data_IF_353999931745
#
_entry.id   IF_353999931745
#
_cell.length_a   1.000
_cell.length_b   1.000
_cell.length_c   1.000
_cell.angle_alpha   90.00
_cell.angle_beta   90.00
_cell.angle_gamma   90.00
#
_symmetry.space_group_name_H-M   'P 1'
#
loop_
_entity.id
_entity.type
_entity.pdbx_description
1 polymer ?
#
# COMPACT_ATOMS: atom_id res chain seq x y z
N UNK A 1 -9.11 22.10 -11.31
CA UNK A 1 -10.05 21.09 -10.85
C UNK A 1 -9.77 21.20 -9.60
N UNK A 2 -10.77 21.53 -8.51
CA UNK A 2 -10.81 21.75 -6.96
C UNK A 2 -11.60 20.43 -6.48
N UNK A 3 -10.54 19.16 -5.67
CA UNK A 3 -10.67 18.22 -5.39
C UNK A 3 -10.57 18.18 -3.74
N UNK A 4 -11.98 17.07 -3.40
CA UNK A 4 -11.66 16.71 -2.06
C UNK A 4 -11.35 15.21 -2.21
N UNK A 5 -10.36 14.98 -0.71
CA UNK A 5 -9.87 13.74 -1.10
C UNK A 5 -10.01 13.23 0.38
N UNK A 6 -11.38 11.97 0.87
CA UNK A 6 -11.34 12.03 2.14
C UNK A 6 -10.32 10.83 2.81
N UNK A 7 -9.31 11.36 3.86
CA UNK A 7 -8.50 10.48 4.53
C UNK A 7 -8.77 10.04 5.80
N UNK A 8 -9.98 10.12 6.09
CA UNK A 8 -10.30 10.50 7.82
C UNK A 8 -10.20 9.29 8.82
N UNK A 9 -8.74 9.15 8.99
CA UNK A 9 -8.02 7.61 9.97
C UNK A 9 -7.25 8.59 10.73
N UNK A 10 -6.70 7.94 12.11
CA UNK A 10 -6.13 8.54 12.88
C UNK A 10 -4.61 7.82 12.75
N UNK A 11 -4.66 6.45 11.98
CA UNK A 11 -3.42 6.13 11.50
C UNK A 11 -2.74 6.44 10.42
N UNK A 12 -1.69 6.18 10.29
CA UNK A 12 -0.72 5.84 8.75
C UNK A 12 -0.48 4.54 8.23
N UNK A 13 -0.90 4.31 7.19
CA UNK A 13 -0.63 2.83 6.66
C UNK A 13 -0.80 3.01 5.23
N UNK A 14 -0.55 1.54 4.52
CA UNK A 14 -0.84 1.54 3.07
C UNK A 14 -1.89 2.43 2.09
N UNK A 15 -3.14 2.61 3.03
CA UNK A 15 -4.19 3.22 2.50
C UNK A 15 -4.16 4.74 2.98
N UNK A 16 -3.56 5.09 3.74
CA UNK A 16 -3.57 6.24 4.01
C UNK A 16 -2.14 6.91 3.30
N UNK A 17 -1.40 6.38 3.09
CA UNK A 17 -0.12 6.67 2.31
C UNK A 17 -0.77 6.35 0.71
N UNK A 18 -1.72 5.98 -0.17
CA UNK A 18 -1.94 6.24 -1.21
C UNK A 18 -2.82 7.33 -1.27
N UNK A 19 -3.71 7.79 -0.39
CA UNK A 19 -4.58 8.60 -0.47
C UNK A 19 -3.28 10.52 -0.33
N UNK A 20 -2.22 10.32 0.12
CA UNK A 20 -1.69 11.22 0.34
C UNK A 20 -0.71 11.60 -1.05
N UNK A 21 -0.24 10.33 -1.49
CA UNK A 21 0.25 10.04 -2.69
C UNK A 21 -0.36 10.41 -4.18
N UNK A 22 -1.63 10.21 -4.24
CA UNK A 22 -2.43 11.17 -4.91
C UNK A 22 -2.68 12.02 -4.91
N UNK A 23 -2.96 13.16 -3.71
CA UNK A 23 -3.07 13.99 -3.26
C UNK A 23 -2.36 15.36 -3.74
N UNK A 24 -1.11 14.54 -3.72
CA UNK A 24 0.69 14.99 -4.03
C UNK A 24 0.40 15.32 -5.24
N UNK A 25 0.46 13.91 -5.82
CA UNK A 25 0.27 14.32 -7.75
C UNK A 25 -0.45 14.86 -8.14
N UNK A 26 -2.07 15.33 -7.70
CA UNK A 26 -2.57 16.10 -8.46
C UNK A 26 -2.81 17.30 -8.15
N UNK A 27 -1.71 17.98 -6.63
CA UNK A 27 -1.47 19.14 -6.58
C UNK A 27 -0.19 19.37 -7.21
N UNK A 28 0.73 18.86 -7.56
CA UNK A 28 2.40 18.89 -8.62
C UNK A 28 1.64 19.21 -10.02
N UNK A 29 0.42 18.59 -10.21
CA UNK A 29 -0.15 19.00 -11.45
C UNK A 29 -1.12 20.28 -11.77
N UNK A 30 -0.79 21.11 -10.57
CA UNK A 30 -1.73 21.90 -11.03
C UNK A 30 -3.30 22.37 -10.42
N UNK A 31 -3.92 21.02 -9.23
CA UNK A 31 -4.88 20.89 -9.27
C UNK A 31 -4.91 21.61 -7.74
N UNK A 32 -6.45 22.02 -7.41
CA UNK A 32 -6.33 22.32 -5.71
C UNK A 32 -7.21 21.25 -5.11
N UNK A 33 -6.01 20.30 -4.36
CA UNK A 33 -6.32 19.78 -3.66
C UNK A 33 -6.62 20.00 -2.03
N UNK A 34 -7.84 19.33 -1.49
CA UNK A 34 -8.54 19.40 0.09
C UNK A 34 -8.12 17.82 0.63
N UNK A 35 -7.99 17.56 1.66
CA UNK A 35 -7.71 16.27 2.00
C UNK A 35 -8.70 16.48 3.91
N UNK A 36 -9.41 15.85 3.69
CA UNK A 36 -10.30 15.96 4.95
C UNK A 36 -9.57 14.26 6.04
N UNK A 37 -9.33 15.36 7.19
CA UNK A 37 -8.61 14.24 7.63
C UNK A 37 -8.70 14.67 9.37
N UNK A 38 -8.56 13.63 10.57
CA UNK A 38 -8.89 13.67 11.79
C UNK A 38 -7.85 14.48 12.59
N UNK A 39 -7.92 15.72 12.93
CA UNK A 39 -7.14 16.80 13.36
C UNK A 39 -6.22 15.80 14.38
N UNK A 40 -4.90 16.11 14.55
CA UNK A 40 -3.88 15.91 15.99
C UNK A 40 -3.74 14.39 15.31
N UNK A 41 -4.01 13.17 14.40
CA UNK A 41 -4.02 12.42 14.14
C UNK A 41 -2.37 12.29 13.38
N UNK A 42 -2.14 10.90 13.58
CA UNK A 42 -0.77 10.29 12.68
C UNK A 42 -0.91 10.86 10.80
N UNK A 43 -1.97 10.56 10.40
CA UNK A 43 -2.27 10.89 9.76
C UNK A 43 -2.17 12.44 8.91
N UNK A 44 -2.94 13.27 10.15
CA UNK A 44 -2.50 14.61 9.80
C UNK A 44 -1.26 15.12 10.20
N UNK A 45 -0.52 14.61 10.76
CA UNK A 45 0.78 14.89 10.91
C UNK A 45 1.80 14.74 9.84
N UNK A 46 1.54 13.59 9.25
CA UNK A 46 2.03 13.00 7.84
C UNK A 46 1.51 14.27 6.34
N UNK A 47 0.52 14.31 6.34
CA UNK A 47 -0.16 14.96 5.13
C UNK A 47 0.26 16.37 5.52
N UNK A 48 0.58 16.82 6.76
CA UNK A 48 0.90 18.11 6.68
C UNK A 48 2.49 18.51 6.11
N UNK A 49 3.68 17.42 6.47
CA UNK A 49 4.82 17.08 6.15
C UNK A 49 4.68 17.40 4.44
N UNK A 50 3.39 16.82 3.46
CA UNK A 50 3.50 17.41 2.22
C UNK A 50 3.05 18.59 1.81
N UNK A 51 2.80 19.50 2.72
CA UNK A 51 1.76 20.84 2.19
C UNK A 51 0.95 20.93 1.43
N UNK A 52 0.03 19.85 1.73
CA UNK A 52 -1.29 19.27 1.58
C UNK A 52 -2.34 20.70 2.71
N UNK A 53 -3.40 21.19 1.98
CA UNK A 53 -4.66 21.77 2.58
C UNK A 53 -5.62 20.85 3.50
N UNK A 54 -5.61 20.66 4.10
CA UNK A 54 -5.91 19.73 5.84
C UNK A 54 -7.07 20.33 6.04
N UNK A 55 -8.49 19.47 6.00
CA UNK A 55 -9.56 19.93 6.13
C UNK A 55 -10.00 19.64 7.58
N UNK A 56 -9.92 19.66 8.85
CA UNK A 56 -9.87 19.18 10.37
C UNK A 56 -10.63 19.62 10.68
N UNK A 57 -11.67 20.45 10.19
CA UNK A 57 -12.81 21.06 11.64
C UNK A 57 -14.06 20.43 11.27
N UNK A 58 -14.20 19.22 10.58
CA UNK A 58 -15.33 18.49 9.91
C UNK A 58 -14.78 16.97 10.43
N UNK A 59 -15.35 16.50 11.41
CA UNK A 59 -15.41 14.88 11.51
C UNK A 59 -16.30 13.96 11.24
N UNK A 60 -15.59 13.07 10.48
CA UNK A 60 -17.04 11.98 10.02
C UNK A 60 -16.54 10.98 10.70
N UNK A 61 -16.46 10.65 11.79
CA UNK A 61 -16.13 9.86 12.47
C UNK A 61 -16.79 9.65 14.24
N UNK A 62 -18.07 9.95 14.12
CA UNK A 62 -18.81 10.10 15.40
C UNK A 62 -20.45 9.13 14.90
N UNK A 63 -20.16 8.27 16.32
CA UNK A 63 -21.37 7.37 15.81
C UNK A 63 -22.85 8.06 16.57
N UNK A 64 -22.88 9.47 17.45
CA UNK A 64 -23.49 10.70 17.71
C UNK A 64 -24.39 11.18 16.76
N UNK A 65 -25.23 11.29 16.21
CA UNK A 65 -26.22 11.85 15.39
C UNK A 65 -26.25 13.10 15.12
N UNK A 66 -26.18 13.97 16.33
CA UNK A 66 -26.24 15.63 16.46
C UNK A 66 -24.72 15.69 16.11
N UNK A 67 -23.96 14.76 16.00
CA UNK A 67 -22.25 15.41 15.73
C UNK A 67 -22.80 15.27 14.30
N UNK A 68 -23.24 14.08 13.78
CA UNK A 68 -22.42 13.85 12.22
C UNK A 68 -23.40 14.72 11.22
N UNK A 69 -24.89 15.05 11.79
CA UNK A 69 -25.85 16.12 11.36
C UNK A 69 -25.03 17.28 11.44
N UNK A 70 -23.93 17.94 12.40
CA UNK A 70 -23.67 18.86 12.44
C UNK A 70 -22.58 18.78 11.24
N UNK A 71 -21.63 17.34 11.21
CA UNK A 71 -20.86 17.47 10.48
C UNK A 71 -21.17 17.03 8.84
N UNK A 72 -22.27 17.18 8.33
CA UNK A 72 -23.11 16.49 7.36
C UNK A 72 -23.28 18.88 7.20
N UNK A 73 -23.56 19.34 7.73
CA UNK A 73 -23.80 20.76 7.42
C UNK A 73 -22.76 21.33 7.00
N UNK A 74 -21.69 21.30 7.85
CA UNK A 74 -19.95 21.66 7.76
C UNK A 74 -19.65 21.57 6.63
N UNK A 75 -19.87 20.05 6.27
CA UNK A 75 -19.17 19.62 5.12
C UNK A 75 -20.40 20.29 3.30
N UNK A 76 -21.33 19.96 3.61
CA UNK A 76 -21.99 21.01 2.98
C UNK A 76 -21.88 22.33 2.35
N UNK A 77 -21.32 22.74 3.48
CA UNK A 77 -21.57 24.06 3.85
C UNK A 77 -20.17 24.39 2.98
N UNK A 78 -18.89 23.56 3.24
CA UNK A 78 -17.55 23.52 2.87
C UNK A 78 -17.63 23.04 1.33
N UNK A 79 -18.42 22.52 0.69
CA UNK A 79 -18.07 21.69 -0.75
C UNK A 79 -18.79 22.56 -1.77
N UNK A 80 -19.68 23.92 -0.83
CA UNK A 80 -20.29 25.04 -1.82
C UNK A 80 -19.38 26.41 -1.66
N UNK A 81 -18.81 26.48 -0.80
CA UNK A 81 -18.27 27.70 -0.49
C UNK A 81 -16.55 27.60 -0.94
N UNK A 82 -15.75 26.74 -1.20
CA UNK A 82 -14.32 25.82 -1.87
C UNK A 82 -15.14 25.81 -3.56
N UNK A 83 -16.36 25.45 -3.95
CA UNK A 83 -16.61 24.99 -4.79
C UNK A 83 -16.10 24.05 -5.73
N UNK A 84 -16.26 22.54 -4.65
CA UNK A 84 -15.69 21.74 -4.92
C UNK A 84 -16.18 21.10 -6.53
N UNK A 85 -15.15 20.60 -7.01
CA UNK A 85 -15.68 19.69 -8.56
C UNK A 85 -16.03 18.13 -8.29
N UNK A 86 -15.47 17.69 -7.54
CA UNK A 86 -15.37 16.07 -6.86
C UNK A 86 -14.81 16.12 -5.64
N UNK A 87 -15.17 14.46 -5.38
CA UNK A 87 -14.96 13.84 -3.45
C UNK A 87 -14.63 12.67 -4.30
N UNK A 88 -13.61 12.31 -3.54
CA UNK A 88 -12.22 11.19 -3.86
C UNK A 88 -12.28 10.79 -2.26
N UNK A 89 -13.52 9.55 -2.00
CA UNK A 89 -13.10 9.44 -0.49
C UNK A 89 -12.52 7.70 -0.62
N UNK A 90 -11.41 7.47 0.04
CA UNK A 90 -10.43 6.53 0.00
C UNK A 90 -10.63 5.60 1.31
N UNK A 91 -11.53 6.35 2.10
CA UNK A 91 -11.83 4.78 3.04
C UNK A 91 -13.51 4.55 3.52
N UNK A 92 -13.82 3.58 4.09
CA UNK A 92 -15.37 3.48 4.39
C UNK A 92 -16.00 4.60 5.46
N UNK A 93 -14.67 5.12 6.45
CA UNK A 93 -15.17 6.02 7.68
C UNK A 93 -15.49 7.43 6.93
N UNK A 94 -17.07 7.95 7.07
CA UNK A 94 -17.39 9.27 6.51
C UNK A 94 -17.99 9.05 5.02
N UNK A 95 -17.99 7.59 4.47
CA UNK A 95 -18.27 7.47 3.00
C UNK A 95 -19.93 8.08 2.85
N UNK A 96 -20.78 7.30 3.60
CA UNK A 96 -21.75 7.92 3.69
C UNK A 96 -22.70 9.27 3.62
N UNK A 97 -21.50 9.83 4.77
CA UNK A 97 -21.67 11.27 4.44
C UNK A 97 -20.90 12.20 3.38
N UNK A 98 -20.38 11.83 2.81
CA UNK A 98 -20.05 12.55 1.64
C UNK A 98 -20.84 12.00 0.68
N UNK A 99 -21.45 10.98 0.51
CA UNK A 99 -22.53 10.61 -0.65
C UNK A 99 -23.73 11.05 -0.79
N UNK A 100 -24.09 11.64 0.85
CA UNK A 100 -25.68 11.79 1.10
C UNK A 100 -24.93 13.64 0.83
N UNK A 101 -24.21 14.05 1.13
CA UNK A 101 -23.69 15.55 0.85
C UNK A 101 -23.83 15.97 -0.37
N UNK A 102 -22.69 14.81 -1.39
CA UNK A 102 -23.05 14.89 -2.94
C UNK A 102 -24.01 14.92 -3.47
N UNK A 103 -25.28 14.02 -2.85
CA UNK A 103 -26.28 14.11 -3.67
C UNK A 103 -27.09 15.09 -3.17
N UNK A 104 -26.90 15.96 -1.90
CA UNK A 104 -27.51 16.87 -2.03
C UNK A 104 -27.48 18.67 -2.15
N UNK A 105 -26.20 18.50 -2.94
CA UNK A 105 -25.79 19.41 -3.93
C UNK A 105 -26.25 19.82 -5.28
N UNK A 106 -27.45 18.81 -5.33
CA UNK A 106 -28.35 19.07 -6.55
C UNK A 106 -29.37 20.02 -6.17
N UNK A 107 -29.17 20.84 -4.56
CA UNK A 107 -30.44 21.65 -4.73
C UNK A 107 -29.32 23.21 -4.96
N UNK A 108 -28.67 23.24 -5.15
CA UNK A 108 -27.59 24.66 -5.59
C UNK A 108 -26.82 24.18 -7.45
N UNK A 109 -26.91 23.05 -7.23
CA UNK A 109 -25.94 22.67 -9.09
C UNK A 109 -27.43 20.98 -9.42
N UNK A 110 -28.45 22.21 -10.22
CA UNK A 110 -29.81 21.56 -10.30
C UNK A 110 -29.23 20.62 -11.47
N UNK A 111 -28.72 20.96 -12.35
CA UNK A 111 -28.24 20.09 -13.63
C UNK A 111 -27.16 18.63 -13.31
N UNK A 112 -26.41 18.76 -12.07
CA UNK A 112 -25.94 17.66 -11.84
C UNK A 112 -24.98 17.37 -10.14
N UNK A 113 -25.40 16.32 -9.41
CA UNK A 113 -24.69 16.62 -8.59
C UNK A 113 -22.91 16.59 -8.57
N UNK A 114 -22.55 16.85 -7.42
CA UNK A 114 -20.93 16.50 -7.20
C UNK A 114 -20.19 15.05 -7.24
N UNK A 115 -19.47 14.65 -8.35
CA UNK A 115 -18.94 12.63 -8.52
C UNK A 115 -18.81 12.59 -7.27
N UNK A 116 -19.20 11.46 -6.89
CA UNK A 116 -18.37 10.77 -5.68
C UNK A 116 -17.87 9.89 -6.26
N UNK A 117 -16.20 9.60 -6.53
CA UNK A 117 -15.41 8.95 -7.14
C UNK A 117 -14.60 7.93 -5.70
N UNK A 118 -14.99 6.55 -5.47
CA UNK A 118 -14.55 5.90 -4.82
C UNK A 118 -13.35 5.40 -4.76
N UNK A 119 -11.83 5.35 -3.93
CA UNK A 119 -10.80 4.99 -3.97
C UNK A 119 -11.01 3.46 -3.02
N UNK A 120 -11.14 2.41 -3.01
CA UNK A 120 -11.04 1.22 -1.99
C UNK A 120 -9.77 0.54 -1.89
N UNK A 121 -9.67 0.58 -0.92
CA UNK A 121 -7.76 -0.35 -0.26
C UNK A 121 -8.05 -1.26 0.49
N UNK A 122 -9.32 -1.92 0.19
CA UNK A 122 -9.69 -3.32 1.32
C UNK A 122 -10.45 -4.23 0.77
N UNK A 123 -10.26 -5.50 1.05
CA UNK A 123 -11.04 -6.44 0.70
C UNK A 123 -12.48 -6.76 1.79
N UNK A 124 -12.83 -5.91 2.83
CA UNK A 124 -13.54 -6.33 3.43
C UNK A 124 -14.94 -6.24 2.60
N UNK A 125 -16.09 -7.16 2.68
CA UNK A 125 -17.64 -7.18 2.30
C UNK A 125 -17.69 -5.56 2.66
N UNK A 126 -18.66 -5.82 2.09
CA UNK A 126 -19.63 -4.64 1.81
C UNK A 126 -21.20 -4.91 2.86
N UNK A 127 -21.64 -4.10 3.48
CA UNK A 127 -22.79 -4.58 4.17
C UNK A 127 -24.23 -4.68 3.16
N UNK A 128 -24.69 -5.37 3.20
CA UNK A 128 -25.59 -5.92 2.42
C UNK A 128 -26.86 -5.13 2.53
N UNK A 129 -27.17 -4.36 2.89
CA UNK A 129 -28.38 -3.73 3.49
C UNK A 129 -29.00 -2.68 1.98
N UNK A 130 -30.23 -2.53 1.56
CA UNK A 130 -30.85 -1.59 0.26
C UNK A 130 -29.74 -0.23 0.57
N UNK A 131 -30.04 0.30 1.06
CA UNK A 131 -29.46 1.77 1.40
C UNK A 131 -27.53 1.66 1.22
N UNK A 132 -27.02 1.50 1.85
CA UNK A 132 -25.61 0.35 1.35
C UNK A 132 -24.81 0.38 0.11
N UNK A 133 -26.08 -0.49 -0.16
CA UNK A 133 -26.29 -0.77 -2.20
C UNK A 133 -26.55 0.23 -2.94
N UNK A 134 -27.39 0.69 -2.86
CA UNK A 134 -28.22 2.20 -3.42
C UNK A 134 -26.76 3.30 -3.70
N UNK A 135 -25.70 3.28 -2.06
CA UNK A 135 -24.79 4.32 -2.31
C UNK A 135 -23.82 3.80 -3.31
N UNK A 136 -23.41 2.48 -3.08
CA UNK A 136 -22.03 1.87 -4.34
C UNK A 136 -22.53 1.68 -5.40
N UNK A 137 -24.01 1.60 -6.12
CA UNK A 137 -24.59 1.21 -7.55
C UNK A 137 -24.71 3.01 -8.21
N UNK A 138 -26.03 3.31 -6.94
CA UNK A 138 -26.47 4.57 -8.18
C UNK A 138 -26.17 6.03 -7.90
N UNK A 139 -25.04 5.75 -6.22
CA UNK A 139 -24.56 7.35 -5.86
C UNK A 139 -23.03 7.24 -6.46
N UNK A 140 -22.45 6.40 -6.80
CA UNK A 140 -21.06 6.59 -6.54
C UNK A 140 -20.67 6.27 -8.37
N UNK A 141 -20.45 7.27 -8.74
CA UNK A 141 -20.09 7.45 -10.13
C UNK A 141 -18.80 6.55 -10.85
N UNK A 142 -17.79 6.35 -9.80
CA UNK A 142 -16.54 5.55 -10.70
C UNK A 142 -15.87 4.73 -8.97
N UNK A 143 -15.37 3.99 -9.61
CA UNK A 143 -14.26 3.39 -8.44
C UNK A 143 -12.92 3.37 -9.25
N UNK A 144 -11.78 3.63 -7.85
CA UNK A 144 -10.29 3.15 -7.89
C UNK A 144 -9.94 2.26 -7.69
N UNK A 145 -10.07 0.98 -7.57
CA UNK A 145 -9.37 -0.34 -6.69
C UNK A 145 -7.63 -0.45 -6.19
N UNK A 146 -6.78 -0.59 -6.00
CA UNK A 146 -5.89 -0.78 -5.77
C UNK A 146 -4.92 -1.60 -5.86
N UNK A 147 -6.01 -3.08 -6.46
CA UNK A 147 -5.55 -4.21 -7.25
C UNK A 147 -6.56 -5.23 -7.24
N UNK A 148 -6.57 -5.62 -8.66
CA UNK A 148 -7.44 -6.38 -8.89
C UNK A 148 -7.96 -7.17 -7.87
N UNK A 149 -7.48 -7.86 -6.69
CA UNK A 149 -8.28 -8.42 -5.88
C UNK A 149 -9.40 -7.78 -5.20
N UNK A 150 -8.98 -6.72 -4.92
CA UNK A 150 -9.97 -5.72 -4.61
C UNK A 150 -11.19 -5.46 -5.48
N UNK A 151 -10.93 -5.20 -6.96
CA UNK A 151 -11.70 -4.99 -8.40
C UNK A 151 -13.01 -6.16 -8.10
N UNK A 152 -11.93 -7.84 -8.23
CA UNK A 152 -13.22 -8.33 -8.02
C UNK A 152 -13.94 -8.68 -6.86
N UNK A 153 -13.28 -8.56 -5.54
CA UNK A 153 -14.29 -8.40 -4.34
C UNK A 153 -15.35 -7.52 -4.63
N UNK A 154 -15.09 -6.47 -4.97
CA UNK A 154 -15.88 -5.72 -5.37
C UNK A 154 -16.93 -5.97 -6.07
N UNK A 155 -17.05 -6.26 -7.43
CA UNK A 155 -18.03 -6.66 -7.95
C UNK A 155 -18.49 -7.98 -7.58
N UNK A 156 -18.06 -8.54 -6.80
CA UNK A 156 -18.58 -10.02 -6.22
C UNK A 156 -19.99 -9.57 -5.25
N UNK A 157 -19.68 -8.40 -4.34
CA UNK A 157 -20.12 -7.55 -3.53
C UNK A 157 -21.76 -7.05 -4.16
N UNK A 158 -21.61 -6.21 -5.05
CA UNK A 158 -22.52 -5.42 -5.65
C UNK A 158 -22.42 -5.12 -6.80
N UNK A 159 -23.72 -5.31 -7.55
CA UNK A 159 -23.88 -5.26 -9.19
C UNK A 159 -23.33 -3.88 -9.51
N UNK A 160 -22.22 -3.62 -9.95
CA UNK A 160 -21.05 -2.33 -10.22
C UNK A 160 -20.76 -2.65 -11.62
N UNK A 161 -21.69 -1.52 -12.54
CA UNK A 161 -20.91 -2.09 -14.01
C UNK A 161 -19.20 -1.98 -13.96
N UNK A 162 -18.34 -3.25 -15.19
CA UNK A 162 -17.17 -2.88 -14.82
C UNK A 162 -16.46 -1.88 -15.41
N UNK A 163 -16.97 -1.06 -16.29
CA UNK A 163 -16.93 0.41 -17.20
C UNK A 163 -16.72 1.45 -15.80
N UNK A 164 -17.53 0.98 -14.65
CA UNK A 164 -17.29 2.40 -13.80
C UNK A 164 -15.85 2.02 -12.57
N UNK A 165 -14.90 0.85 -12.92
CA UNK A 165 -14.15 0.21 -11.91
C UNK A 165 -12.66 0.62 -12.71
N UNK A 166 -11.94 0.83 -12.05
CA UNK A 166 -10.13 0.86 -12.72
C UNK A 166 -9.51 0.50 -11.71
N UNK A 167 -8.81 -0.35 -11.80
CA UNK A 167 -7.52 -0.63 -10.77
C UNK A 167 -6.25 0.05 -11.47
N UNK A 168 -5.52 0.63 -10.12
CA UNK A 168 -4.99 1.49 -10.24
C UNK A 168 -3.70 1.52 -9.11
N UNK A 169 -3.12 0.62 -9.14
CA UNK A 169 -1.68 0.45 -8.33
C UNK A 169 -0.62 1.42 -7.46
N UNK A 170 -0.40 1.22 -6.32
CA UNK A 170 0.46 2.29 -5.37
C UNK A 170 1.61 2.31 -6.12
N UNK A 171 1.99 3.46 -6.56
CA UNK A 171 3.27 4.05 -7.28
C UNK A 171 4.78 4.04 -6.29
N UNK A 172 5.70 3.68 -6.94
CA UNK A 172 6.53 4.12 -6.50
C UNK A 172 7.87 4.72 -7.56
N UNK A 173 8.96 6.13 -6.51
CA UNK A 173 9.64 6.45 -7.48
C UNK A 173 10.88 5.76 -7.61
N UNK A 174 11.77 5.64 -9.12
CA UNK A 174 12.91 4.92 -9.23
C UNK A 174 13.75 5.89 -9.53
N UNK A 175 14.47 5.52 -8.42
CA UNK A 175 16.07 6.37 -8.33
C UNK A 175 16.99 5.93 -9.32
N UNK A 176 18.09 6.41 -9.48
CA UNK A 176 19.49 5.96 -10.26
C UNK A 176 20.05 4.65 -9.82
N UNK A 177 20.67 4.14 -10.21
CA UNK A 177 21.36 2.92 -9.42
C UNK A 177 22.89 3.36 -10.00
N UNK A 178 23.88 2.54 -9.09
CA UNK A 178 22.86 2.54 -7.64
C UNK A 178 23.15 3.54 -6.76
N UNK A 179 22.20 3.40 -5.66
CA UNK A 179 21.91 4.72 -5.03
C UNK A 179 23.57 5.22 -4.19
N UNK A 180 22.51 6.64 -3.98
CA UNK A 180 24.37 7.34 -3.50
C UNK A 180 23.68 8.24 -1.95
N UNK A 181 24.59 7.94 -0.94
CA UNK A 181 25.90 7.44 -0.88
C UNK A 181 26.10 6.27 -0.58
N UNK A 182 26.87 5.71 -1.05
CA UNK A 182 27.12 3.75 -1.03
C UNK A 182 27.24 3.65 0.95
N UNK A 183 26.54 2.73 1.26
CA UNK A 183 27.08 2.30 2.29
C UNK A 183 27.37 0.76 2.58
N UNK A 184 28.68 0.83 3.20
CA UNK A 184 29.30 -0.34 3.21
C UNK A 184 28.28 -1.52 4.54
N UNK A 185 27.72 -2.13 4.04
CA UNK A 185 26.37 -2.89 5.21
C UNK A 185 26.77 -4.09 5.39
N UNK A 186 27.65 -4.64 4.61
CA UNK A 186 29.31 -5.82 4.90
C UNK A 186 29.76 -5.71 6.31
N UNK A 187 30.22 -3.99 6.09
CA UNK A 187 31.18 -3.83 7.20
C UNK A 187 30.31 -3.30 8.35
N UNK A 188 29.66 -3.00 8.63
CA UNK A 188 28.02 -2.51 9.16
C UNK A 188 27.66 -3.99 9.91
N UNK A 189 26.87 -4.64 9.64
CA UNK A 189 26.40 -5.89 10.00
C UNK A 189 27.34 -6.91 10.35
N UNK A 190 28.21 -6.86 9.84
CA UNK A 190 29.34 -7.99 10.21
C UNK A 190 28.80 -9.03 8.86
N UNK A 191 28.92 -8.99 7.86
CA UNK A 191 28.69 -10.15 6.71
C UNK A 191 29.66 -10.62 6.10
N UNK A 192 29.65 -11.74 6.13
CA UNK A 192 31.11 -12.46 5.02
C UNK A 192 31.12 -11.94 3.75
N UNK A 193 31.91 -11.69 3.05
CA UNK A 193 32.28 -10.54 1.85
C UNK A 193 31.53 -11.74 0.68
N UNK A 194 31.22 -13.14 0.72
CA UNK A 194 30.85 -14.26 0.05
C UNK A 194 29.41 -14.29 0.25
N UNK A 195 28.66 -14.14 1.84
CA UNK A 195 27.33 -14.14 1.83
C UNK A 195 26.35 -13.65 0.91
N UNK A 196 25.66 -14.60 0.61
CA UNK A 196 24.09 -14.32 0.19
C UNK A 196 23.10 -13.73 1.34
N UNK A 197 22.60 -12.38 0.52
CA UNK A 197 21.64 -11.64 1.88
C UNK A 197 19.88 -11.30 1.53
N UNK A 198 19.49 -11.58 2.34
CA UNK A 198 17.96 -11.85 1.99
C UNK A 198 17.55 -10.41 2.38
N UNK A 199 16.56 -9.62 2.13
CA UNK A 199 16.05 -8.60 3.34
C UNK A 199 14.00 -8.83 3.01
N UNK A 200 13.66 -8.52 4.55
CA UNK A 200 12.22 -8.41 4.52
C UNK A 200 12.01 -6.95 5.47
N UNK A 201 11.20 -6.59 5.05
CA UNK A 201 11.01 -5.34 5.27
C UNK A 201 9.23 -5.24 5.94
N UNK A 202 9.10 -4.64 6.76
CA UNK A 202 7.82 -4.72 7.38
C UNK A 202 7.61 -4.78 8.96
N UNK A 203 6.43 -4.09 9.35
CA UNK A 203 5.91 -4.84 10.70
C UNK A 203 6.40 -6.26 11.11
N UNK A 204 7.07 -6.07 12.17
CA UNK A 204 6.68 -7.79 12.97
C UNK A 204 5.21 -7.92 13.31
N UNK A 205 4.39 -8.73 12.19
CA UNK A 205 3.35 -8.89 13.43
C UNK A 205 3.09 -10.79 12.88
N UNK A 206 1.77 -11.05 13.17
CA UNK A 206 1.93 -12.75 12.95
C UNK A 206 1.41 -12.56 11.24
N UNK A 207 0.78 -12.23 10.66
CA UNK A 207 -0.09 -11.64 9.56
C UNK A 207 1.37 -11.94 8.34
N UNK A 208 2.59 -11.18 9.17
CA UNK A 208 3.41 -10.85 7.80
C UNK A 208 4.75 -12.14 7.83
N UNK A 209 4.29 -13.37 8.50
CA UNK A 209 4.75 -14.11 8.49
C UNK A 209 6.41 -14.22 8.73
N UNK A 210 7.19 -13.44 9.15
CA UNK A 210 8.61 -13.67 9.87
C UNK A 210 9.29 -14.81 10.04
N UNK A 211 8.35 -15.58 11.36
CA UNK A 211 8.17 -16.59 11.78
C UNK A 211 8.58 -17.76 10.96
N UNK A 212 7.71 -18.10 10.07
CA UNK A 212 7.57 -18.91 8.67
C UNK A 212 9.32 -18.86 8.25
N UNK A 213 9.77 -17.57 7.84
CA UNK A 213 10.47 -16.87 7.19
C UNK A 213 12.48 -17.43 7.68
N UNK A 214 11.95 -17.12 9.23
CA UNK A 214 13.14 -17.91 10.00
C UNK A 214 12.91 -19.49 9.97
N UNK A 215 12.20 -20.21 9.49
CA UNK A 215 11.89 -21.91 9.18
C UNK A 215 13.08 -21.54 7.97
N UNK A 216 12.37 -21.15 6.70
CA UNK A 216 12.70 -20.90 5.14
C UNK A 216 14.43 -20.95 5.57
N UNK A 217 14.83 -19.86 6.35
CA UNK A 217 16.27 -20.20 6.46
C UNK A 217 17.17 -20.81 6.98
N UNK A 218 16.50 -21.47 7.79
CA UNK A 218 17.17 -22.46 8.87
C UNK A 218 17.35 -24.00 7.93
N UNK A 219 16.76 -23.98 7.16
CA UNK A 219 16.58 -24.81 6.03
C UNK A 219 17.29 -24.06 4.62
N UNK A 220 17.58 -23.15 4.30
CA UNK A 220 18.33 -22.94 3.01
C UNK A 220 19.96 -22.69 4.18
N UNK A 221 20.16 -23.08 5.16
CA UNK A 221 21.35 -22.75 5.72
C UNK A 221 22.49 -24.21 5.39
N UNK A 222 21.86 -25.34 4.76
CA UNK A 222 22.23 -26.22 4.67
C UNK A 222 22.96 -26.22 3.11
N UNK A 223 22.42 -25.43 2.29
CA UNK A 223 23.20 -25.06 1.30
C UNK A 223 23.84 -23.69 1.06
N UNK A 224 23.56 -23.08 1.83
CA UNK A 224 24.10 -21.49 2.06
C UNK A 224 24.50 -21.29 3.40
N UNK A 225 25.50 -21.54 3.62
CA UNK A 225 25.88 -21.63 5.41
C UNK A 225 26.14 -20.14 6.02
N UNK A 226 26.73 -19.19 5.21
CA UNK A 226 26.23 -17.85 5.29
C UNK A 226 25.69 -16.91 5.26
N UNK A 227 24.41 -17.19 4.66
CA UNK A 227 23.26 -17.05 4.00
C UNK A 227 22.85 -15.67 5.24
N UNK A 228 22.56 -14.68 5.06
CA UNK A 228 22.13 -13.47 6.07
C UNK A 228 21.00 -12.80 5.87
N UNK A 229 19.82 -12.69 6.63
CA UNK A 229 18.81 -12.09 7.06
C UNK A 229 18.43 -10.73 7.28
N UNK A 230 18.22 -9.63 6.76
CA UNK A 230 18.17 -8.32 7.25
C UNK A 230 16.58 -7.85 7.13
N UNK A 231 16.06 -8.03 8.55
CA UNK A 231 14.97 -7.85 9.14
C UNK A 231 14.77 -6.39 9.91
N UNK A 232 14.94 -5.11 8.78
CA UNK A 232 14.16 -4.15 10.00
C UNK A 232 12.82 -3.89 10.57
N UNK A 233 12.73 -3.02 11.26
CA UNK A 233 11.34 -3.34 12.32
C UNK A 233 11.99 -1.85 13.34
N UNK A 234 10.00 -1.53 13.29
CA UNK A 234 10.37 -0.08 14.13
C UNK A 234 10.18 -0.28 15.92
N UNK A 235 11.34 0.10 16.70
CA UNK A 235 11.39 0.25 17.63
C UNK A 235 10.13 0.05 19.03
N UNK A 236 9.04 0.51 18.58
CA UNK A 236 7.60 0.60 18.98
C UNK A 236 6.81 -1.04 19.05
N UNK A 237 7.42 -2.13 18.50
CA UNK A 237 6.55 -3.29 18.35
C UNK A 237 7.85 -3.95 19.38
N UNK A 238 9.48 -3.28 19.85
CA UNK A 238 10.41 -4.40 20.55
C UNK A 238 9.89 -5.28 21.98
N UNK A 239 8.60 -5.13 22.40
CA UNK A 239 7.96 -5.44 23.63
C UNK A 239 6.91 -5.76 23.27
N UNK A 240 6.16 -6.54 21.59
CA UNK A 240 5.15 -6.58 21.81
C UNK A 240 5.63 -8.96 21.79
N UNK A 241 4.45 -9.24 21.57
CA UNK A 241 4.14 -10.41 21.99
C UNK A 241 5.36 -11.34 20.74
N UNK A 242 4.60 -10.63 19.20
CA UNK A 242 5.45 -11.50 18.60
C UNK A 242 6.92 -11.06 18.24
N UNK A 243 7.56 -10.04 18.86
CA UNK A 243 8.55 -9.76 18.77
C UNK A 243 9.43 -11.15 19.88
N UNK A 244 8.86 -10.99 21.14
CA UNK A 244 9.17 -12.28 22.17
C UNK A 244 9.11 -13.27 21.63
N UNK A 245 8.11 -13.78 20.60
CA UNK A 245 8.21 -15.09 20.10
C UNK A 245 9.26 -15.31 18.69
N UNK A 246 9.37 -14.39 17.95
CA UNK A 246 10.64 -14.15 16.94
C UNK A 246 12.00 -14.47 17.62
N UNK A 247 12.14 -13.67 18.70
CA UNK A 247 13.43 -13.97 19.39
C UNK A 247 13.85 -15.23 20.05
N UNK A 248 12.26 -15.90 20.13
CA UNK A 248 12.38 -17.21 21.00
C UNK A 248 12.87 -18.59 19.45
N UNK A 249 11.65 -18.12 18.61
CA UNK A 249 12.39 -19.19 17.24
C UNK A 249 13.73 -18.76 16.76
N UNK A 250 14.41 -17.35 16.71
CA UNK A 250 16.00 -17.17 16.69
C UNK A 250 16.68 -18.16 17.43
N UNK A 251 16.43 -18.17 18.86
CA UNK A 251 17.24 -18.90 19.19
C UNK A 251 17.04 -20.39 19.03
N UNK A 252 15.96 -20.93 19.26
CA UNK A 252 15.53 -22.26 18.96
C UNK A 252 16.06 -23.10 17.60
N UNK A 253 16.53 -22.23 16.93
CA UNK A 253 16.51 -21.95 15.00
C UNK A 253 18.30 -22.29 15.11
N UNK A 254 18.61 -21.87 16.44
CA UNK A 254 20.33 -21.51 16.47
C UNK A 254 20.79 -20.25 15.25
N UNK A 255 19.81 -19.73 14.78
CA UNK A 255 19.92 -18.61 13.67
C UNK A 255 20.43 -17.26 14.18
N UNK A 256 20.94 -16.98 15.04
CA UNK A 256 21.56 -15.63 15.96
C UNK A 256 22.88 -14.76 15.21
N UNK A 257 23.60 -16.06 14.39
CA UNK A 257 24.60 -15.65 13.30
C UNK A 257 24.13 -14.83 12.06
N UNK A 258 22.82 -15.35 11.86
CA UNK A 258 22.29 -15.44 10.50
C UNK A 258 21.32 -14.21 10.49
N UNK A 259 20.70 -13.88 11.31
CA UNK A 259 19.59 -12.75 11.49
C UNK A 259 20.14 -12.05 11.79
N UNK A 260 19.72 -10.29 11.25
CA UNK A 260 20.27 -8.89 11.63
C UNK A 260 18.68 -8.01 12.12
N UNK A 261 18.76 -8.33 13.59
CA UNK A 261 17.27 -7.34 13.51
C UNK A 261 17.68 -6.15 14.00
N UNK A 262 17.12 -4.81 12.86
CA UNK A 262 17.63 -3.75 12.62
C UNK A 262 16.47 -2.57 12.88
N UNK A 263 16.56 -1.68 13.83
CA UNK A 263 15.75 -0.43 14.14
C UNK A 263 15.40 -0.12 13.13
N UNK A 264 14.33 0.75 12.77
CA UNK A 264 14.13 1.83 11.93
C UNK A 264 14.55 2.83 11.12
N UNK A 265 15.30 2.62 9.82
CA UNK A 265 16.13 3.59 9.41
C UNK A 265 15.81 4.35 8.09
N UNK A 266 16.51 5.52 7.69
CA UNK A 266 15.97 6.07 6.58
C UNK A 266 16.64 5.32 5.34
N UNK A 267 17.50 5.10 4.67
CA UNK A 267 18.24 4.48 4.37
C UNK A 267 18.11 2.78 3.68
N UNK A 268 16.32 2.59 4.13
CA UNK A 268 15.48 1.08 3.89
C UNK A 268 15.92 0.54 2.01
N UNK A 269 15.90 2.40 1.25
CA UNK A 269 15.94 1.31 -0.16
C UNK A 269 17.14 1.11 -0.39
N UNK A 270 18.28 1.94 -0.08
CA UNK A 270 19.75 1.14 0.20
C UNK A 270 19.86 -0.16 0.21
N UNK A 271 19.66 -0.71 1.67
CA UNK A 271 19.62 -1.68 1.97
C UNK A 271 18.47 -2.97 1.47
N UNK A 272 17.24 -2.25 0.62
CA UNK A 272 16.95 -3.09 -0.13
C UNK A 272 17.82 -3.54 -1.35
N UNK A 273 18.59 -2.39 -2.07
CA UNK A 273 19.58 -2.91 -3.29
C UNK A 273 20.52 -3.57 -3.07
N UNK A 274 20.99 -3.36 -1.67
CA UNK A 274 21.82 -4.88 -1.25
C UNK A 274 21.78 -5.44 -1.05
N UNK A 275 20.45 -6.07 -1.21
CA UNK A 275 19.86 -7.39 -1.09
C UNK A 275 19.86 -8.48 -2.13
N UNK A 276 20.21 -9.73 -2.40
CA UNK A 276 20.09 -10.25 -3.61
C UNK A 276 18.77 -10.51 -3.47
N UNK A 277 17.70 -10.75 -2.47
CA UNK A 277 16.44 -10.60 -2.66
C UNK A 277 15.63 -10.44 -1.54
N UNK A 278 14.43 -9.70 -1.80
CA UNK A 278 13.23 -9.20 -1.02
C UNK A 278 12.30 -10.70 -0.95
N UNK A 279 12.24 -10.59 0.52
CA UNK A 279 11.05 -11.63 0.64
C UNK A 279 9.76 -10.53 1.69
N UNK A 280 8.45 -11.36 0.63
CA UNK A 280 7.13 -10.85 1.12
C UNK A 280 6.33 -12.32 1.56
N UNK A 281 6.73 -12.60 2.71
CA UNK A 281 6.12 -13.92 3.92
C UNK A 281 4.69 -14.04 4.19
N UNK A 282 4.05 -12.88 4.26
CA UNK A 282 2.76 -12.23 4.33
C UNK A 282 1.90 -13.16 4.10
N UNK A 283 0.63 -13.73 5.03
CA UNK A 283 0.22 -15.18 4.99
C UNK A 283 -1.39 -14.46 4.92
N UNK A 284 -1.67 -13.60 5.34
CA UNK A 284 -3.32 -13.24 5.44
C UNK A 284 -3.82 -11.94 4.79
N UNK A 285 -2.68 -10.83 4.78
CA UNK A 285 -3.40 -9.34 3.82
C UNK A 285 -2.43 -8.59 3.47
N UNK A 286 -2.36 -8.81 2.52
CA UNK A 286 -1.30 -8.29 1.00
C UNK A 286 -2.80 -7.31 0.00
N UNK A 287 -2.83 -5.67 0.33
CA UNK A 287 -3.69 -5.44 -0.13
C UNK A 287 -3.76 -3.95 -0.91
N UNK A 288 -2.26 -3.33 -0.75
CA UNK A 288 -1.26 -2.66 -1.63
C UNK A 288 -0.07 -3.08 -2.03
N UNK A 289 0.88 -3.72 -1.15
CA UNK A 289 1.87 -4.46 -0.96
C UNK A 289 3.14 -3.45 -1.73
N UNK A 290 3.11 -2.64 -0.94
CA UNK A 290 4.33 -1.37 -1.04
C UNK A 290 5.86 -1.97 -1.15
N UNK A 291 6.04 -2.76 -0.61
CA UNK A 291 7.17 -3.49 0.07
C UNK A 291 7.96 -3.77 -1.06
N UNK A 292 6.62 -4.72 -1.84
CA UNK A 292 7.10 -5.81 -2.87
C UNK A 292 8.04 -4.42 -4.44
N UNK A 293 6.83 -3.42 -4.62
CA UNK A 293 7.39 -2.58 -5.61
C UNK A 293 8.50 -1.69 -4.78
N UNK A 294 8.61 -1.49 -3.61
CA UNK A 294 9.80 -0.71 -3.31
C UNK A 294 11.52 -1.60 -3.79
N UNK A 295 11.19 -3.10 -3.16
CA UNK A 295 12.04 -3.62 -3.74
C UNK A 295 12.43 -3.54 -5.47
N UNK A 296 11.43 -3.74 -6.29
CA UNK A 296 11.51 -3.54 -7.81
C UNK A 296 11.96 -2.33 -8.00
N UNK A 297 11.78 -0.94 -7.21
CA UNK A 297 12.25 -0.12 -7.85
C UNK A 297 14.07 0.30 -7.89
N UNK A 298 14.42 -0.82 -7.29
CA UNK A 298 15.83 -0.81 -6.66
C UNK A 298 16.29 -1.77 -6.95
N UNK A 299 16.03 -2.49 -8.07
CA UNK A 299 16.43 -3.69 -9.30
C UNK A 299 16.86 -5.21 -8.48
N UNK A 300 15.97 -4.86 -7.15
CA UNK A 300 15.87 -6.01 -6.56
C UNK A 300 14.06 -7.08 -6.69
N UNK A 301 14.70 -8.77 -6.92
CA UNK A 301 13.73 -9.39 -6.89
C UNK A 301 13.35 -9.82 -5.61
N UNK A 302 11.87 -10.11 -5.96
CA UNK A 302 10.82 -10.10 -4.67
C UNK A 302 10.49 -12.43 -4.59
N UNK A 303 10.65 -12.74 -3.98
CA UNK A 303 10.26 -14.08 -3.57
C UNK A 303 9.13 -13.75 -2.56
N UNK A 304 7.75 -14.19 -2.78
CA UNK A 304 6.66 -13.92 -1.96
C UNK A 304 5.78 -14.89 -2.14
N UNK A 305 4.88 -15.45 -1.00
CA UNK A 305 3.21 -16.02 -0.82
C UNK A 305 2.72 -15.40 -1.52
N UNK A 306 1.37 -16.22 -2.35
CA UNK A 306 0.28 -16.18 -3.22
C UNK A 306 -0.65 -15.44 -2.42
N UNK A 307 -0.34 -14.49 -1.73
CA UNK A 307 -1.56 -13.29 -0.93
C UNK A 307 -1.92 -12.16 -1.03
N UNK A 308 -3.14 -11.75 -1.15
CA UNK A 308 -3.87 -10.47 -1.48
C UNK A 308 -3.63 -10.37 -3.08
N UNK A 309 -2.60 -8.95 -3.41
CA UNK A 309 -2.58 -8.37 -4.29
C UNK A 309 -0.98 -8.82 -4.97
N UNK A 310 -0.22 -10.12 -4.32
CA UNK A 310 1.06 -10.26 -4.63
C UNK A 310 1.20 -11.02 -5.78
N UNK A 311 -0.08 -11.90 -6.05
CA UNK A 311 0.11 -12.34 -7.76
C UNK A 311 0.02 -11.29 -8.83
N UNK A 312 -0.39 -10.21 -8.50
CA UNK A 312 -0.38 -9.20 -9.16
C UNK A 312 0.84 -8.68 -9.54
N UNK A 313 1.53 -8.42 -8.51
CA UNK A 313 2.79 -7.66 -8.32
C UNK A 313 3.89 -8.34 -9.04
N UNK A 314 3.50 -9.50 -8.18
CA UNK A 314 5.18 -10.48 -8.57
C UNK A 314 4.38 -11.56 -9.22
N UNK A 315 4.99 -11.19 -10.87
CA UNK A 315 4.75 -12.31 -11.86
C UNK A 315 5.66 -13.40 -11.85
N UNK A 316 6.14 -14.45 -11.69
CA UNK A 316 6.36 -15.72 -11.55
C UNK A 316 7.30 -15.64 -12.16
N UNK A 317 8.68 -16.53 -12.63
CA UNK A 317 9.86 -15.55 -13.30
C UNK A 317 10.18 -14.65 -14.04
N UNK A 318 9.48 -13.89 -14.01
CA UNK A 318 9.35 -12.47 -14.39
C UNK A 318 10.12 -11.24 -13.87
N UNK A 319 9.61 -10.75 -12.05
CA UNK A 319 10.34 -10.17 -12.13
C UNK A 319 10.43 -10.40 -10.59
N UNK A 320 10.46 -11.68 -9.97
CA UNK A 320 10.07 -12.38 -8.97
C UNK A 320 9.61 -13.66 -8.88
N UNK A 321 9.92 -14.35 -7.58
CA UNK A 321 9.27 -15.61 -7.77
C UNK A 321 7.72 -15.49 -6.76
N UNK A 322 7.01 -16.69 -7.01
CA UNK A 322 6.06 -16.59 -5.67
C UNK A 322 5.84 -18.50 -5.42
N UNK A 323 5.77 -18.54 -4.46
CA UNK A 323 5.82 -19.85 -3.59
C UNK A 323 4.70 -20.37 -4.16
N UNK A 324 4.18 -21.85 -4.51
CA UNK A 324 2.69 -22.64 -4.55
C UNK A 324 2.19 -22.62 -3.29
N UNK A 325 2.36 -22.63 -2.54
CA UNK A 325 1.81 -22.67 -1.17
C UNK A 325 2.64 -21.26 -0.09
N UNK A 326 1.37 -21.55 0.65
CA UNK A 326 1.78 -20.44 2.27
C UNK A 326 2.74 -21.61 3.51
N UNK A 327 3.76 -21.86 2.43
CA UNK A 327 4.33 -23.04 3.51
C UNK A 327 6.24 -22.52 3.54
N UNK A 328 6.97 -22.33 4.44
CA UNK A 328 8.21 -23.00 5.15
C UNK A 328 8.72 -23.59 3.26
N UNK A 329 8.83 -24.71 2.90
CA UNK A 329 9.25 -25.84 2.52
C UNK A 329 8.63 -24.94 0.99
N UNK A 330 7.87 -24.70 0.86
CA UNK A 330 6.87 -23.90 -0.76
C UNK A 330 8.03 -22.57 -1.06
N UNK A 331 8.36 -21.79 -0.04
CA UNK A 331 9.57 -20.64 -0.10
C UNK A 331 10.29 -20.67 0.13
N UNK A 332 11.22 -22.19 0.80
CA UNK A 332 12.58 -22.39 0.83
C UNK A 332 12.81 -22.33 -0.88
N UNK A 333 11.93 -23.32 -1.51
CA UNK A 333 12.50 -23.84 -2.78
C UNK A 333 12.62 -22.45 -3.93
N UNK A 334 11.72 -21.84 -3.96
CA UNK A 334 11.64 -20.65 -4.65
C UNK A 334 12.70 -19.51 -4.12
N UNK A 335 13.36 -19.74 -2.95
CA UNK A 335 14.24 -19.02 -2.72
C UNK A 335 15.66 -19.46 -3.42
N UNK A 336 15.80 -21.09 -3.06
CA UNK A 336 17.08 -21.83 -3.51
C UNK A 336 17.12 -21.44 -5.12
N UNK A 337 16.09 -21.47 -5.73
CA UNK A 337 16.39 -21.24 -7.04
C UNK A 337 16.97 -19.92 -7.67
N UNK A 338 16.60 -18.87 -6.85
CA UNK A 338 16.69 -17.75 -6.82
C UNK A 338 18.59 -17.71 -6.68
N UNK A 339 19.30 -17.77 -4.86
CA UNK A 339 20.56 -17.79 -4.59
C UNK A 339 21.04 -18.67 -5.02
N UNK A 340 20.65 -19.74 -5.61
CA UNK A 340 22.08 -20.53 -6.83
C UNK A 340 22.00 -20.20 -8.02
N UNK A 341 21.34 -19.32 -8.75
CA UNK A 341 20.85 -19.12 -9.44
C UNK A 341 21.44 -17.19 -10.02
N UNK A 342 22.67 -17.21 -10.18
CA UNK A 342 23.20 -15.60 -10.21
C UNK A 342 22.56 -14.84 -11.63
N UNK A 343 22.46 -15.45 -12.55
CA UNK A 343 22.14 -15.17 -13.80
C UNK A 343 20.20 -14.76 -13.96
N UNK A 344 19.52 -16.32 -13.33
CA UNK A 344 18.13 -15.86 -12.89
C UNK A 344 18.05 -14.69 -11.96
N UNK A 345 18.78 -14.68 -10.97
CA UNK A 345 18.99 -13.25 -9.84
C UNK A 345 18.50 -12.07 -10.36
N UNK A 346 19.60 -12.06 -11.45
CA UNK A 346 19.84 -10.49 -12.43
C UNK A 346 18.41 -10.35 -13.20
N UNK A 347 18.39 -11.62 -13.92
CA UNK A 347 17.36 -11.00 -15.06
C UNK A 347 16.12 -10.72 -14.44
N UNK A 348 15.42 -11.60 -12.85
CA UNK A 348 14.36 -11.34 -12.48
C UNK A 348 14.30 -9.40 -12.04
N UNK A 349 15.37 -8.89 -11.58
CA UNK A 349 15.78 -7.79 -10.96
C UNK A 349 15.77 -6.88 -11.60
N UNK A 350 16.66 -7.01 -13.01
CA UNK A 350 15.64 -5.62 -14.35
C UNK A 350 14.68 -5.96 -14.79
N UNK A 351 13.83 -7.51 -14.72
CA UNK A 351 12.37 -7.56 -14.56
C UNK A 351 11.33 -6.97 -13.55
N UNK A 352 12.20 -6.64 -12.35
CA UNK A 352 11.10 -6.36 -11.19
C UNK A 352 11.43 -4.19 -11.78
N UNK A 353 12.76 -3.83 -11.87
CA UNK A 353 13.16 -2.62 -12.30
C UNK A 353 11.97 -1.74 -13.19
N UNK A 354 12.09 -2.91 -14.42
CA UNK A 354 11.15 -2.45 -15.62
C UNK A 354 9.80 -2.30 -15.05
N UNK A 355 8.90 -3.23 -14.36
CA UNK A 355 7.94 -2.99 -13.60
C UNK A 355 7.77 -1.86 -12.99
N UNK A 356 8.78 -1.72 -11.87
CA UNK A 356 8.52 -0.42 -11.11
C UNK A 356 8.42 0.83 -11.82
N UNK A 357 9.35 0.95 -13.66
CA UNK A 357 9.11 2.03 -14.56
C UNK A 357 8.03 1.83 -15.41
N UNK A 358 6.89 0.86 -15.50
CA UNK A 358 6.53 0.75 -16.46
C UNK A 358 4.87 0.49 -15.97
N UNK A 359 4.79 -0.22 -14.85
CA UNK A 359 3.00 -0.28 -14.19
C UNK A 359 3.54 0.22 -12.52
N UNK A 360 4.05 0.91 -12.04
CA UNK A 360 4.18 1.33 -10.72
C UNK A 360 4.41 3.11 -10.51
N UNK A 361 4.76 3.67 -11.48
CA UNK A 361 5.14 4.96 -11.57
C UNK A 361 4.00 5.80 -11.14
N UNK A 362 4.72 7.10 -10.72
CA UNK A 362 3.56 7.67 -10.40
C UNK A 362 2.93 8.53 -11.52
N UNK A 363 3.42 8.84 -12.66
CA UNK A 363 2.97 9.93 -13.88
C UNK A 363 1.96 8.50 -14.31
N UNK A 364 1.47 7.00 -14.46
CA UNK A 364 0.91 6.48 -14.53
C UNK A 364 -0.17 6.75 -13.78
N UNK A 365 -0.01 6.67 -12.33
CA UNK A 365 -0.94 6.59 -10.74
C UNK A 365 -2.16 8.10 -11.38
N UNK A 366 -1.35 9.05 -11.71
CA UNK A 366 -1.54 10.50 -12.10
C UNK A 366 -2.66 10.26 -13.08
N UNK A 367 -1.95 9.92 -14.57
CA UNK A 367 -3.24 9.78 -15.58
C UNK A 367 -4.37 9.13 -15.96
N UNK A 368 -3.82 8.20 -14.82
CA UNK A 368 -4.88 6.75 -15.14
C UNK A 368 -6.09 7.36 -14.12
N UNK A 369 -5.94 8.37 -13.10
CA UNK A 369 -6.89 8.54 -11.96
C UNK A 369 -7.10 9.58 -12.50
N UNK A 370 -7.06 10.82 -13.22
CA UNK A 370 -7.81 11.53 -14.20
C UNK A 370 -8.27 11.16 -14.99
N UNK A 371 -8.01 10.18 -15.54
CA UNK A 371 -9.16 9.81 -16.89
C UNK A 371 -10.10 9.29 -16.32
N UNK A 372 -10.18 9.07 -14.48
CA UNK A 372 -11.52 8.55 -14.01
C UNK A 372 -12.16 9.48 -13.98
N UNK A 373 -11.33 10.39 -13.01
CA UNK A 373 -11.63 12.11 -12.71
C UNK A 373 -12.53 12.43 -13.94
N UNK A 374 -11.95 12.84 -14.98
CA UNK A 374 -12.61 13.31 -16.37
C UNK A 374 -13.92 12.42 -16.78
N UNK A 375 -13.60 11.25 -16.97
CA UNK A 375 -15.10 10.59 -17.06
C UNK A 375 -16.29 10.47 -16.21
N UNK A 376 -16.01 10.40 -14.66
CA UNK A 376 -17.10 10.81 -13.48
C UNK A 376 -17.76 12.42 -14.52
N UNK A 377 -16.91 13.42 -14.17
CA UNK A 377 -17.03 14.45 -15.02
C UNK A 377 -18.01 14.63 -16.08
N UNK A 378 -17.96 14.14 -16.93
CA UNK A 378 -18.49 13.95 -18.72
C UNK A 378 -19.83 13.23 -18.45
N UNK A 379 -19.79 12.19 -17.54
CA UNK A 379 -21.52 11.81 -17.11
C UNK A 379 -22.65 12.57 -16.11
N UNK A 380 -22.05 14.14 -15.54
CA UNK A 380 -22.92 15.08 -15.57
C UNK A 380 -24.28 15.40 -15.85
#
# INVERSE_FOLDING_TARGET
MKILIGSNVHWWNAEAAYAATIAQLLKQAGHTVFVLTIPDSLNAKNLKQLDLRLVTHINLNSKNPYRLLKAYRKLKKFLLEEQIDLINPHRSEGFPLFVFTARASRTFHPESPIPVIRTRGTTRPLLQHWLNRKMHTDWTECYITVGEIVAERLLNAVSISPEKLKTIYYPVDCPELPLHPPIDYRNEFEIPQKSKVLAVVGRIRPVKGQRILLQCLSQLLADFPDLVLLMPYRDTVKNEPEMQALHNDIRRLKLKAHVRLITEREDIRQLMEFADAGVVSSVESEVICRVAVEFFSVATPVVAFPTGCLPEIVQHEKNGMLAKLKTAEALTDELRKILSNPKLCNRLGRGARRDAEIRFNPQKMLSETLKVFEHALKYK
#
